data_IF_229194887162
#
_entry.id   IF_229194887162
#
_cell.length_a   1.000
_cell.length_b   1.000
_cell.length_c   1.000
_cell.angle_alpha   90.00
_cell.angle_beta   90.00
_cell.angle_gamma   90.00
#
_symmetry.space_group_name_H-M   'P 1'
#
loop_
_entity.id
_entity.type
_entity.pdbx_description
1 polymer ?
#
# COMPACT_ATOMS: atom_id res chain seq x y z
N UNK A 1 5.24 20.87 -16.19
CA UNK A 1 4.76 19.46 -15.65
C UNK A 1 6.21 18.98 -14.99
N UNK A 2 6.59 19.00 -14.24
CA UNK A 2 8.27 18.67 -13.97
C UNK A 2 8.27 17.47 -13.52
N UNK A 3 8.76 16.20 -14.14
CA UNK A 3 8.99 14.69 -13.74
C UNK A 3 10.02 14.77 -12.88
N UNK A 4 9.27 14.26 -11.60
CA UNK A 4 10.52 13.90 -10.51
C UNK A 4 10.45 12.31 -11.17
N UNK A 5 12.10 12.24 -11.66
CA UNK A 5 12.49 10.95 -11.71
C UNK A 5 13.07 10.27 -10.87
N UNK A 6 12.21 9.27 -9.93
CA UNK A 6 13.02 8.54 -8.92
C UNK A 6 14.29 7.38 -9.08
N UNK A 7 14.79 8.04 -9.21
CA UNK A 7 16.39 6.52 -9.88
C UNK A 7 16.50 5.97 -8.74
N UNK A 8 16.51 4.37 -9.15
CA UNK A 8 16.73 3.04 -7.72
C UNK A 8 17.89 2.71 -7.83
N UNK A 9 19.06 3.06 -6.70
CA UNK A 9 20.37 1.71 -6.93
C UNK A 9 19.71 0.44 -6.85
N UNK A 10 20.52 -0.59 -6.91
CA UNK A 10 20.44 -1.88 -6.76
C UNK A 10 20.75 -2.02 -5.56
N UNK A 11 19.66 -3.01 -4.15
CA UNK A 11 20.21 -3.29 -3.08
C UNK A 11 21.15 -4.43 -2.58
N UNK A 12 21.97 -4.42 -1.80
CA UNK A 12 22.80 -5.60 -1.17
C UNK A 12 21.94 -6.73 -0.66
N UNK A 13 23.11 -8.04 -0.71
CA UNK A 13 22.29 -9.36 -0.39
C UNK A 13 21.93 -9.28 1.55
N UNK A 14 20.97 -9.01 1.94
CA UNK A 14 20.31 -9.15 3.42
C UNK A 14 20.87 -11.14 3.75
N UNK A 15 21.81 -11.04 4.80
CA UNK A 15 21.99 -12.36 5.47
C UNK A 15 21.27 -12.32 6.29
N UNK A 16 20.63 -13.84 6.44
CA UNK A 16 19.45 -14.03 7.51
C UNK A 16 20.17 -15.06 8.46
N UNK A 17 19.26 -14.36 9.63
CA UNK A 17 19.41 -14.21 11.08
C UNK A 17 17.61 -14.87 11.65
N UNK A 18 17.59 -15.99 11.83
CA UNK A 18 16.28 -16.34 12.78
C UNK A 18 15.88 -16.17 13.69
N UNK A 19 14.53 -15.23 14.17
CA UNK A 19 13.96 -14.84 15.02
C UNK A 19 12.68 -15.65 15.63
N UNK A 20 12.43 -16.50 15.93
CA UNK A 20 11.09 -17.03 16.58
C UNK A 20 9.95 -16.74 16.89
N UNK A 21 9.13 -16.38 15.62
CA UNK A 21 7.67 -15.77 15.61
C UNK A 21 6.54 -16.85 16.33
N UNK A 22 5.84 -16.06 17.63
CA UNK A 22 4.48 -16.70 17.51
C UNK A 22 3.83 -16.71 16.34
N UNK A 23 2.86 -18.16 16.35
CA UNK A 23 2.54 -19.50 15.92
C UNK A 23 1.59 -19.06 15.27
N UNK A 24 0.73 -17.73 15.82
CA UNK A 24 -0.89 -17.79 15.12
C UNK A 24 -0.83 -16.38 14.35
N UNK A 25 0.09 -15.58 13.73
CA UNK A 25 -0.21 -15.02 12.40
C UNK A 25 0.40 -15.52 10.97
N UNK A 26 0.29 -16.49 10.96
CA UNK A 26 0.52 -16.77 9.27
C UNK A 26 -0.42 -15.41 8.57
N UNK A 27 0.50 -15.06 7.83
CA UNK A 27 0.08 -13.64 6.64
C UNK A 27 -1.11 -14.40 5.83
N UNK A 28 -2.45 -14.36 6.32
CA UNK A 28 -3.39 -14.31 5.55
C UNK A 28 -3.26 -13.93 4.02
N UNK A 29 -2.64 -14.44 2.57
CA UNK A 29 -2.94 -13.95 1.37
C UNK A 29 -3.86 -13.95 0.57
N UNK A 30 -5.02 -13.92 1.13
CA UNK A 30 -6.60 -14.11 0.80
C UNK A 30 -7.49 -12.78 2.04
N UNK A 31 -7.87 -12.24 1.29
CA UNK A 31 -9.06 -11.35 2.25
C UNK A 31 -10.66 -12.20 2.02
N UNK A 32 -11.07 -12.29 3.22
CA UNK A 32 -12.44 -12.98 3.51
C UNK A 32 -14.00 -12.57 3.31
N UNK A 33 -13.51 -11.16 2.62
CA UNK A 33 -14.50 -10.43 1.96
C UNK A 33 -15.05 -10.62 0.49
N UNK A 34 -13.26 -11.26 -0.33
CA UNK A 34 -13.07 -11.44 -1.71
C UNK A 34 -14.65 -12.94 -1.88
N UNK A 35 -14.75 -12.47 -3.24
CA UNK A 35 -15.62 -13.73 -4.23
C UNK A 35 -14.68 -14.82 -4.88
N UNK A 36 -13.85 -14.36 -4.32
CA UNK A 36 -12.36 -15.84 -5.24
C UNK A 36 -12.90 -16.64 -5.08
N UNK A 37 -13.16 -17.47 -5.01
CA UNK A 37 -13.67 -19.05 -4.49
C UNK A 37 -12.11 -19.48 -4.19
N UNK A 38 -12.41 -20.83 -2.45
CA UNK A 38 -11.04 -21.20 -2.04
C UNK A 38 -10.63 -22.00 -2.58
N UNK A 39 -11.37 -22.28 -3.47
CA UNK A 39 -10.74 -23.92 -4.32
C UNK A 39 -10.34 -23.26 -5.31
N UNK A 40 -10.42 -22.08 -6.04
CA UNK A 40 -9.46 -21.78 -6.69
C UNK A 40 -7.73 -21.28 -6.44
N UNK A 41 -7.44 -20.90 -5.40
CA UNK A 41 -6.71 -20.40 -4.24
C UNK A 41 -5.96 -22.07 -3.97
N UNK A 42 -6.94 -23.04 -3.43
CA UNK A 42 -5.97 -24.57 -3.24
C UNK A 42 -5.39 -25.34 -4.33
N UNK A 43 -6.27 -24.99 -5.85
CA UNK A 43 -5.83 -25.97 -7.03
C UNK A 43 -4.79 -25.27 -7.92
N UNK A 44 -4.68 -23.84 -7.64
CA UNK A 44 -3.30 -22.97 -8.11
C UNK A 44 -2.03 -23.52 -7.46
N UNK A 45 -2.16 -24.04 -6.33
CA UNK A 45 -0.69 -24.67 -5.32
C UNK A 45 0.33 -25.20 -6.11
N UNK A 46 0.53 -25.88 -7.40
CA UNK A 46 1.09 -26.87 -8.36
C UNK A 46 1.30 -25.95 -9.37
N UNK A 47 0.92 -24.55 -9.50
CA UNK A 47 1.75 -23.66 -10.15
C UNK A 47 1.40 -22.17 -9.37
N UNK A 48 1.56 -22.53 -7.78
CA UNK A 48 1.49 -20.79 -7.24
C UNK A 48 2.41 -20.85 -6.37
N UNK A 49 3.56 -21.72 -6.62
CA UNK A 49 4.90 -21.49 -5.52
C UNK A 49 5.60 -20.19 -5.62
N UNK A 50 5.07 -19.62 -7.16
CA UNK A 50 5.84 -18.67 -7.54
C UNK A 50 4.78 -16.92 -7.78
N UNK A 51 3.59 -17.32 -7.24
CA UNK A 51 2.36 -15.77 -7.53
C UNK A 51 3.00 -14.91 -6.79
N UNK A 52 3.61 -14.65 -6.50
CA UNK A 52 4.01 -13.28 -6.12
C UNK A 52 4.21 -11.79 -7.09
N UNK A 53 3.60 -10.68 -6.64
CA UNK A 53 3.62 -9.58 -7.80
C UNK A 53 5.51 -10.15 -8.34
N UNK A 54 5.87 -9.81 -9.37
CA UNK A 54 6.64 -9.64 -10.25
C UNK A 54 7.53 -8.79 -9.30
N UNK A 55 8.46 -9.32 -8.76
CA UNK A 55 10.34 -8.15 -7.96
C UNK A 55 10.22 -6.75 -9.39
N UNK A 56 9.99 -6.10 -8.89
CA UNK A 56 10.61 -4.57 -9.74
C UNK A 56 9.36 -3.97 -10.08
N UNK A 57 8.33 -4.81 -10.23
CA UNK A 57 7.25 -4.67 -10.78
C UNK A 57 6.70 -3.41 -10.25
N UNK A 58 5.76 -1.92 -10.99
CA UNK A 58 5.48 -1.00 -10.38
C UNK A 58 4.33 -1.44 -9.35
N UNK A 59 3.64 -2.41 -9.59
CA UNK A 59 2.56 -2.88 -8.41
C UNK A 59 3.61 -3.46 -7.09
N UNK A 60 4.49 -4.38 -7.12
CA UNK A 60 5.45 -4.44 -5.85
C UNK A 60 5.99 -3.71 -5.16
N UNK A 61 6.82 -2.68 -6.22
CA UNK A 61 7.28 -1.29 -5.54
C UNK A 61 6.00 -0.18 -4.90
N UNK A 62 5.25 -0.19 -5.11
CA UNK A 62 4.12 0.94 -4.34
C UNK A 62 3.50 -0.28 -2.78
N UNK A 63 3.53 -2.26 -3.04
CA UNK A 63 3.15 -2.59 -2.23
C UNK A 63 4.65 -2.50 -1.16
N UNK A 64 5.52 -2.49 -1.41
CA UNK A 64 6.56 -2.20 -0.36
C UNK A 64 6.85 -0.77 0.17
N UNK A 65 6.45 0.04 -0.28
CA UNK A 65 5.92 1.23 0.16
C UNK A 65 4.25 1.43 1.12
N UNK A 66 3.81 0.81 0.67
CA UNK A 66 2.46 0.92 1.51
C UNK A 66 2.73 -0.15 2.60
N UNK A 67 3.74 -1.02 2.59
CA UNK A 67 4.25 -1.76 4.21
C UNK A 67 4.28 -1.17 5.04
N UNK A 68 5.27 0.03 4.85
CA UNK A 68 6.07 0.75 5.61
C UNK A 68 5.06 1.27 6.78
N UNK A 69 3.73 1.21 6.53
CA UNK A 69 2.48 0.75 7.94
C UNK A 69 2.50 0.12 8.34
N UNK A 70 3.52 -0.18 9.37
CA UNK A 70 3.85 -2.10 10.18
C UNK A 70 3.22 -2.01 11.63
N UNK A 71 2.30 -0.60 11.83
CA UNK A 71 1.78 -0.52 13.15
C UNK A 71 0.39 -0.44 13.10
N UNK A 72 -0.04 -0.54 11.76
CA UNK A 72 -1.68 0.40 11.72
C UNK A 72 -1.61 1.57 12.26
N UNK A 73 -2.99 2.31 11.61
CA UNK A 73 -3.37 3.76 12.34
C UNK A 73 -3.67 3.21 13.92
N UNK A 74 -4.21 1.83 14.52
CA UNK A 74 -4.02 2.14 15.70
C UNK A 74 -2.80 2.11 16.88
N UNK A 75 -1.47 1.68 15.82
CA UNK A 75 -0.45 1.37 16.45
C UNK A 75 0.17 3.22 16.75
N UNK A 76 0.09 3.94 15.37
CA UNK A 76 0.47 4.83 15.00
C UNK A 76 -0.15 5.98 16.10
N UNK A 77 -1.24 5.62 16.38
CA UNK A 77 -2.20 6.90 16.84
C UNK A 77 -1.89 7.51 18.19
N UNK A 78 -1.38 6.19 19.08
CA UNK A 78 -0.39 6.60 20.36
C UNK A 78 0.81 7.42 20.42
N UNK A 79 1.34 7.01 19.31
CA UNK A 79 2.70 7.67 18.86
C UNK A 79 2.40 9.39 18.30
N UNK A 80 1.20 9.66 17.67
CA UNK A 80 1.07 10.80 16.83
C UNK A 80 0.15 11.60 18.00
N UNK A 81 0.13 11.23 19.54
CA UNK A 81 -0.74 11.51 20.99
C UNK A 81 0.89 11.61 21.16
N UNK A 82 1.70 11.37 21.13
CA UNK A 82 3.35 12.10 22.27
C UNK A 82 3.91 12.90 21.82
N UNK A 83 3.84 12.46 20.07
CA UNK A 83 4.43 13.86 19.16
C UNK A 83 3.69 15.35 19.85
N UNK A 84 2.37 15.09 19.62
CA UNK A 84 1.09 15.95 19.74
C UNK A 84 1.83 17.17 21.21
N UNK A 85 1.70 15.91 22.14
CA UNK A 85 2.22 16.31 23.61
C UNK A 85 3.77 16.94 24.14
N UNK A 86 4.57 16.30 23.02
CA UNK A 86 5.92 17.23 23.00
C UNK A 86 5.90 18.52 22.47
N UNK A 87 5.07 18.61 21.01
CA UNK A 87 4.77 19.79 20.78
C UNK A 87 4.30 20.90 21.20
N UNK A 88 3.45 20.48 22.11
CA UNK A 88 2.60 21.74 23.09
C UNK A 88 3.80 22.54 24.36
N UNK A 89 4.60 22.02 24.49
CA UNK A 89 5.66 22.41 25.30
C UNK A 89 6.64 22.84 24.46
N UNK A 90 7.19 22.17 23.01
CA UNK A 90 8.59 22.21 21.89
C UNK A 90 7.84 22.95 20.75
N UNK A 91 7.18 24.10 20.37
CA UNK A 91 6.90 24.14 19.22
C UNK A 91 7.71 24.02 18.13
N UNK A 92 9.13 24.15 18.44
CA UNK A 92 9.75 24.60 17.73
C UNK A 92 10.94 23.25 16.86
N UNK A 93 10.36 22.01 17.53
CA UNK A 93 10.53 20.69 17.28
C UNK A 93 9.96 20.52 16.25
N UNK A 94 8.84 20.55 15.68
CA UNK A 94 8.11 20.45 14.49
C UNK A 94 8.98 20.75 13.45
N UNK A 95 9.60 21.62 13.20
CA UNK A 95 10.84 21.62 12.27
C UNK A 95 11.99 20.91 12.26
N UNK A 96 12.18 20.20 13.51
CA UNK A 96 13.72 19.53 13.77
C UNK A 96 12.96 17.86 14.06
N UNK A 97 12.11 18.30 13.71
CA UNK A 97 10.99 16.70 13.47
C UNK A 97 10.78 16.56 12.00
N UNK A 98 10.93 17.29 11.20
CA UNK A 98 10.71 17.44 9.88
C UNK A 98 9.02 17.47 9.60
N UNK A 99 8.07 17.52 10.25
CA UNK A 99 6.87 17.13 10.20
C UNK A 99 5.97 17.64 8.86
N UNK A 100 6.44 19.15 8.35
CA UNK A 100 5.67 19.36 7.49
C UNK A 100 7.22 19.50 5.86
N UNK A 101 8.08 18.70 6.18
CA UNK A 101 9.51 18.70 4.86
C UNK A 101 10.33 19.90 6.16
N UNK A 102 11.60 20.15 5.16
CA UNK A 102 11.88 19.53 3.71
C UNK A 102 12.43 17.81 3.60
N UNK A 103 11.00 17.19 2.55
CA UNK A 103 11.47 16.34 1.67
C UNK A 103 12.62 15.83 1.29
N UNK A 104 13.82 15.97 1.61
CA UNK A 104 15.00 15.89 1.35
C UNK A 104 15.67 14.60 1.46
N UNK A 105 16.79 14.19 1.26
CA UNK A 105 17.53 12.85 1.04
C UNK A 105 17.87 12.50 2.63
N UNK A 106 18.13 13.24 3.60
CA UNK A 106 18.10 13.26 5.56
C UNK A 106 16.27 12.76 5.68
N UNK A 107 15.40 12.91 4.84
CA UNK A 107 14.10 12.61 5.63
C UNK A 107 13.92 11.48 4.94
N UNK A 108 14.59 11.29 3.42
CA UNK A 108 14.31 10.07 2.67
C UNK A 108 15.02 8.79 3.40
N UNK A 109 16.39 9.01 3.73
CA UNK A 109 17.24 7.61 4.67
C UNK A 109 16.61 7.82 6.04
N UNK A 110 15.75 8.82 6.66
CA UNK A 110 15.27 8.53 7.89
C UNK A 110 14.09 7.91 7.86
N UNK A 111 13.43 7.01 6.42
CA UNK A 111 12.50 6.00 6.25
C UNK A 111 12.83 4.74 6.34
N UNK A 112 14.15 4.19 6.03
CA UNK A 112 14.74 3.39 6.25
C UNK A 112 15.10 2.64 7.23
N UNK A 113 14.57 3.24 8.55
CA UNK A 113 15.42 2.73 10.13
C UNK A 113 13.47 1.82 9.76
N UNK A 114 13.36 0.49 9.99
CA UNK A 114 12.27 -0.76 10.02
C UNK A 114 12.64 -0.98 11.08
N UNK A 115 13.12 -0.39 12.16
CA UNK A 115 12.85 -1.02 13.61
C UNK A 115 11.83 -0.78 14.19
N UNK A 116 10.97 -2.07 14.98
CA UNK A 116 9.65 -2.37 15.22
C UNK A 116 9.70 -2.02 16.57
N UNK A 117 10.76 -1.76 17.45
CA UNK A 117 10.92 -1.79 18.82
C UNK A 117 10.88 -0.14 19.39
N UNK A 118 9.75 0.14 20.06
CA UNK A 118 9.57 1.59 20.42
C UNK A 118 10.42 2.22 21.62
N UNK A 119 11.49 2.85 21.28
CA UNK A 119 12.24 2.98 22.32
C UNK A 119 12.09 4.37 23.62
N UNK A 120 10.67 4.83 23.43
CA UNK A 120 9.75 5.63 23.65
C UNK A 120 10.39 7.15 23.43
N UNK A 121 11.01 7.34 22.54
CA UNK A 121 11.77 8.82 22.19
C UNK A 121 10.22 9.49 21.01
N UNK A 122 10.51 10.47 21.15
CA UNK A 122 9.99 11.49 19.94
C UNK A 122 10.14 11.26 18.91
N UNK A 123 11.78 11.27 18.58
CA UNK A 123 12.24 11.05 17.08
C UNK A 123 11.86 9.78 16.69
N UNK A 124 11.43 8.50 17.60
CA UNK A 124 11.44 7.18 17.16
C UNK A 124 9.56 7.59 16.90
N UNK A 125 8.55 8.54 17.78
CA UNK A 125 7.55 8.63 17.12
C UNK A 125 7.04 9.30 15.65
N UNK A 126 7.98 10.24 15.40
CA UNK A 126 7.89 11.05 14.28
C UNK A 126 8.25 9.93 13.30
N UNK A 127 9.44 9.21 13.56
CA UNK A 127 9.65 8.48 12.02
C UNK A 127 8.58 7.28 11.90
N UNK A 128 8.25 6.94 12.67
CA UNK A 128 6.96 5.87 12.80
C UNK A 128 5.68 6.48 11.84
N UNK A 129 5.37 7.64 12.18
CA UNK A 129 4.36 9.30 11.68
C UNK A 129 4.64 9.18 10.57
N UNK A 130 6.04 9.54 9.69
CA UNK A 130 6.36 9.35 8.57
C UNK A 130 6.19 8.50 7.78
N UNK A 131 6.99 7.43 8.29
CA UNK A 131 6.51 5.78 7.74
C UNK A 131 4.79 5.38 7.37
N UNK A 132 4.02 6.19 8.14
CA UNK A 132 2.61 5.88 8.02
C UNK A 132 2.09 6.68 6.94
N UNK A 133 2.67 8.41 7.09
CA UNK A 133 2.03 9.19 6.44
C UNK A 133 2.72 8.56 4.53
N UNK A 134 3.73 8.37 4.39
CA UNK A 134 4.31 7.58 3.19
C UNK A 134 3.57 6.23 2.92
N UNK A 135 2.82 5.48 3.37
CA UNK A 135 2.05 4.20 3.35
C UNK A 135 1.04 5.11 2.62
N UNK A 136 0.21 5.95 3.77
CA UNK A 136 -1.29 6.34 3.13
C UNK A 136 -1.21 6.81 2.01
N UNK A 137 0.14 7.95 1.64
CA UNK A 137 0.28 8.58 0.24
C UNK A 137 0.25 7.07 -0.89
N UNK A 138 0.75 6.15 -0.50
CA UNK A 138 1.02 5.15 -1.69
C UNK A 138 -0.41 3.84 -1.30
N UNK A 139 -1.22 4.15 -0.61
CA UNK A 139 -2.54 3.47 -0.73
C UNK A 139 -3.77 4.03 -1.32
N UNK A 140 -3.24 5.74 -1.40
CA UNK A 140 -4.43 6.20 -1.93
C UNK A 140 -3.73 6.98 -3.37
N UNK A 141 -2.51 6.44 -4.27
CA UNK A 141 -2.17 6.81 -5.37
C UNK A 141 -2.90 6.22 -6.47
N UNK A 142 -3.02 6.41 -7.47
CA UNK A 142 -3.34 6.21 -9.07
C UNK A 142 -2.35 5.29 -9.67
N UNK A 143 -2.56 4.57 -10.26
CA UNK A 143 -1.48 4.02 -11.68
C UNK A 143 -1.99 4.35 -12.85
N UNK A 144 -1.58 5.25 -13.96
CA UNK A 144 -1.72 5.29 -15.42
C UNK A 144 -1.00 4.52 -16.59
N UNK A 145 -1.57 3.52 -16.82
CA UNK A 145 -1.13 3.05 -18.39
C UNK A 145 -1.69 3.43 -19.40
N UNK A 146 -0.52 3.93 -19.93
CA UNK A 146 -1.01 4.32 -21.82
C UNK A 146 -0.77 3.57 -22.77
N UNK A 147 -1.36 2.96 -23.69
CA UNK A 147 -1.05 2.28 -24.96
C UNK A 147 -1.44 2.54 -25.94
N UNK A 148 -0.24 2.49 -26.44
CA UNK A 148 -0.36 3.22 -28.33
C UNK A 148 0.18 1.98 -28.91
N UNK A 149 -0.49 1.95 -30.33
CA UNK A 149 -0.73 1.04 -30.84
C UNK A 149 0.74 1.30 -32.04
N UNK A 150 1.83 -0.07 -31.71
CA UNK A 150 3.09 -0.25 -32.43
C UNK A 150 3.03 -0.81 -33.76
N UNK A 151 3.17 -0.13 -35.08
CA UNK A 151 3.18 -1.27 -36.36
C UNK A 151 4.79 -1.47 -35.93
N UNK A 152 4.38 -3.52 -36.29
CA UNK A 152 5.67 -4.24 -36.39
C UNK A 152 6.70 -4.00 -37.73
N UNK A 153 7.12 -2.51 -37.36
CA UNK A 153 8.35 -2.14 -39.13
C UNK A 153 9.38 -2.74 -38.50
N UNK A 154 9.96 -3.18 -39.14
CA UNK A 154 11.94 -3.86 -38.95
C UNK A 154 12.43 -2.85 -38.61
N UNK A 155 12.84 -2.46 -36.68
CA UNK A 155 14.07 -1.20 -37.23
C UNK A 155 14.48 -0.90 -35.57
N UNK A 156 13.79 -1.05 -34.72
CA UNK A 156 13.64 -0.48 -32.95
C UNK A 156 12.79 -1.77 -31.91
N UNK A 157 13.07 -2.43 -31.40
CA UNK A 157 12.25 -2.77 -30.00
C UNK A 157 12.28 -2.15 -29.08
N UNK A 158 11.68 -1.35 -28.71
CA UNK A 158 10.93 -0.66 -27.54
C UNK A 158 10.88 -1.68 -26.21
N UNK A 159 12.20 -0.96 -24.90
CA UNK A 159 11.72 -1.66 -23.84
C UNK A 159 10.33 -2.09 -23.58
N UNK A 160 9.35 -1.65 -23.95
CA UNK A 160 8.36 -2.02 -23.19
C UNK A 160 7.08 -2.22 -24.50
N UNK A 161 7.32 -3.49 -24.81
CA UNK A 161 6.20 -4.21 -25.60
C UNK A 161 5.28 -4.97 -25.12
N UNK A 162 3.49 -5.17 -25.55
CA UNK A 162 2.98 -5.96 -25.19
C UNK A 162 2.44 -6.38 -26.40
N UNK A 163 2.63 -7.57 -27.27
CA UNK A 163 2.17 -8.54 -28.47
C UNK A 163 1.40 -8.95 -27.74
N UNK A 164 -0.06 -9.17 -28.21
CA UNK A 164 -1.10 -10.10 -28.10
C UNK A 164 -1.11 -10.54 -29.60
N UNK A 165 -2.05 -11.85 -29.69
CA UNK A 165 -2.72 -12.10 -30.68
C UNK A 165 -2.74 -11.45 -32.20
N UNK A 166 -3.41 -10.51 -31.91
CA UNK A 166 -4.09 -9.06 -33.05
C UNK A 166 -3.60 -8.00 -32.85
N UNK A 167 -2.68 -7.38 -32.34
CA UNK A 167 -1.69 -6.13 -32.32
C UNK A 167 -0.78 -6.19 -31.76
N UNK A 168 0.40 -5.23 -31.85
CA UNK A 168 1.44 -4.85 -30.73
C UNK A 168 1.11 -3.67 -30.23
N UNK A 169 1.55 -3.26 -28.71
CA UNK A 169 1.26 -2.24 -28.34
C UNK A 169 2.57 -1.50 -27.36
N UNK A 170 3.34 -0.33 -27.48
CA UNK A 170 3.74 -0.01 -26.88
C UNK A 170 3.54 0.89 -25.49
N UNK A 171 3.62 0.30 -24.63
CA UNK A 171 2.96 1.24 -23.07
C UNK A 171 4.14 1.71 -22.62
N UNK A 172 3.18 2.98 -21.77
CA UNK A 172 3.87 3.18 -20.55
C UNK A 172 3.25 3.56 -19.27
N UNK A 173 3.85 3.38 -18.28
CA UNK A 173 3.22 3.40 -16.92
C UNK A 173 3.73 4.62 -15.79
N UNK A 174 2.65 5.14 -15.15
CA UNK A 174 3.04 6.55 -14.53
C UNK A 174 2.23 6.54 -12.91
N UNK A 175 2.53 6.91 -11.97
CA UNK A 175 2.36 7.06 -10.72
C UNK A 175 1.89 8.13 -10.44
N UNK A 176 0.64 8.50 -9.96
CA UNK A 176 0.19 9.81 -9.60
C UNK A 176 -0.83 9.84 -8.42
N UNK A 177 -0.63 11.29 -7.94
CA UNK A 177 -1.34 11.89 -6.79
C UNK A 177 0.10 11.23 -5.28
N UNK A 178 0.97 11.84 -5.79
CA UNK A 178 2.30 11.41 -4.84
C UNK A 178 2.52 12.81 -3.83
N UNK A 179 1.27 13.17 -3.32
CA UNK A 179 1.85 14.25 -2.21
C UNK A 179 1.48 13.81 -1.05
N UNK A 180 2.27 14.08 -0.15
CA UNK A 180 2.35 13.80 1.53
C UNK A 180 1.21 13.96 1.91
N UNK A 181 0.66 12.40 2.72
CA UNK A 181 -0.51 13.28 3.28
C UNK A 181 -0.29 14.11 4.24
N UNK A 182 -1.05 15.21 4.80
CA UNK A 182 -0.60 15.95 6.16
C UNK A 182 -0.36 15.03 7.89
N UNK A 183 0.39 15.68 8.16
CA UNK A 183 0.27 15.88 9.70
C UNK A 183 -0.79 15.26 10.26
N UNK A 184 -1.71 16.56 10.17
CA UNK A 184 -3.12 16.30 11.42
C UNK A 184 -4.42 15.61 10.43
N UNK A 185 -3.98 15.06 9.56
CA UNK A 185 -4.69 13.88 8.90
C UNK A 185 -5.30 12.70 9.91
N UNK A 186 -3.87 12.37 10.63
CA UNK A 186 -3.68 11.24 11.24
C UNK A 186 -4.97 11.02 12.31
N UNK A 187 -5.30 12.09 12.87
CA UNK A 187 -6.90 11.90 14.16
C UNK A 187 -7.83 11.66 12.97
N UNK A 188 -7.82 12.40 12.21
CA UNK A 188 -9.07 12.06 11.11
C UNK A 188 -8.90 10.49 10.68
N UNK A 189 -8.07 9.87 10.38
CA UNK A 189 -7.63 8.63 9.86
C UNK A 189 -8.35 7.34 10.69
N UNK A 190 -7.67 8.13 12.35
CA UNK A 190 -8.15 7.01 13.05
C UNK A 190 -9.19 6.74 13.83
N UNK A 191 -10.13 8.13 13.56
CA UNK A 191 -11.89 8.22 13.95
C UNK A 191 -12.73 7.45 12.48
N UNK A 192 -11.66 7.98 11.40
CA UNK A 192 -12.40 6.69 10.45
C UNK A 192 -12.40 5.38 10.08
N UNK A 193 -11.18 4.80 10.68
CA UNK A 193 -11.05 3.72 10.13
C UNK A 193 -11.94 2.95 11.89
N UNK A 194 -11.89 3.38 12.44
CA UNK A 194 -12.90 2.80 14.06
C UNK A 194 -14.13 2.87 13.68
N UNK A 195 -14.72 4.19 12.79
CA UNK A 195 -15.87 3.70 12.03
C UNK A 195 -16.75 2.87 11.09
N UNK A 196 -15.66 2.76 9.94
CA UNK A 196 -15.29 1.66 9.00
C UNK A 196 -15.64 0.17 9.66
N UNK A 197 -14.77 -0.03 10.72
CA UNK A 197 -14.49 -1.15 11.27
C UNK A 197 -16.08 -1.37 11.92
N UNK A 198 -16.35 -0.43 13.26
CA UNK A 198 -17.41 -0.73 13.78
C UNK A 198 -18.74 -1.00 12.92
N UNK A 199 -19.09 -0.15 11.64
CA UNK A 199 -19.84 -0.15 10.48
C UNK A 199 -19.60 -2.01 10.05
N UNK A 200 -18.74 -2.29 9.64
CA UNK A 200 -18.46 -3.51 8.75
C UNK A 200 -19.12 -4.94 10.15
N UNK A 201 -18.60 -4.62 11.35
CA UNK A 201 -18.74 -5.62 11.92
C UNK A 201 -20.55 -5.60 12.36
N UNK A 202 -21.22 -4.59 12.62
CA UNK A 202 -22.57 -4.50 12.66
C UNK A 202 -23.08 -4.79 11.43
N UNK A 203 -22.89 -5.08 10.29
CA UNK A 203 -23.47 -5.16 9.36
C UNK A 203 -23.45 -6.88 8.81
N UNK A 204 -22.12 -7.30 9.35
CA UNK A 204 -22.18 -8.58 9.19
C UNK A 204 -22.86 -9.35 10.14
N UNK A 205 -22.41 -8.83 11.31
CA UNK A 205 -23.70 -9.51 12.38
C UNK A 205 -25.23 -9.96 12.15
N UNK A 206 -25.98 -8.39 11.69
CA UNK A 206 -27.54 -8.01 11.45
C UNK A 206 -27.62 -9.30 10.23
N UNK A 207 -26.36 -9.44 8.90
CA UNK A 207 -26.48 -10.38 8.12
C UNK A 207 -26.52 -11.65 8.30
N UNK A 208 -25.54 -12.34 9.01
CA UNK A 208 -25.88 -13.72 10.05
C UNK A 208 -26.74 -14.07 10.42
N UNK A 209 -27.58 -13.12 11.41
CA UNK A 209 -28.81 -13.38 11.76
C UNK A 209 -29.96 -13.13 11.17
N UNK A 210 -29.78 -12.75 10.13
CA UNK A 210 -31.29 -12.96 8.92
C UNK A 210 -31.46 -14.14 8.50
N UNK A 211 -29.63 -14.32 8.47
CA UNK A 211 -29.26 -15.41 6.85
C UNK A 211 -29.48 -17.26 7.84
N UNK A 212 -31.09 -17.46 7.97
CA UNK A 212 -31.46 -19.04 8.06
C UNK A 212 -32.86 -19.12 8.04
N UNK A 213 -33.18 -19.89 7.05
CA UNK A 213 -32.96 -20.17 5.80
C UNK A 213 -34.07 -20.03 5.12
N UNK A 214 -33.73 -19.29 3.65
CA UNK A 214 -34.11 -19.73 2.59
C UNK A 214 -34.12 -18.05 1.96
N UNK A 215 -32.91 -18.04 0.93
CA UNK A 215 -33.08 -16.91 -0.78
C UNK A 215 -31.71 -17.45 -1.25
N UNK A 216 -31.50 -17.62 -2.50
CA UNK A 216 -30.49 -17.41 -3.43
C UNK A 216 -29.70 -16.25 -3.50
N UNK A 217 -28.51 -16.11 -2.48
CA UNK A 217 -27.85 -14.88 -3.39
C UNK A 217 -27.97 -14.52 -5.13
N UNK A 218 -28.04 -13.31 -5.30
CA UNK A 218 -28.74 -12.81 -6.74
C UNK A 218 -26.86 -12.36 -6.82
N UNK A 219 -26.24 -12.97 -7.70
CA UNK A 219 -24.90 -12.17 -8.13
C UNK A 219 -25.10 -11.01 -8.94
N UNK A 220 -25.05 -9.57 -8.56
CA UNK A 220 -24.28 -8.19 -9.41
C UNK A 220 -23.65 -8.65 -10.25
N UNK A 221 -23.28 -8.94 -11.70
CA UNK A 221 -22.28 -8.84 -12.27
C UNK A 221 -21.86 -7.59 -12.25
N UNK A 222 -20.57 -7.27 -11.60
CA UNK A 222 -19.63 -6.03 -11.87
C UNK A 222 -19.34 -6.13 -13.73
N UNK A 223 -20.01 -5.70 -14.34
CA UNK A 223 -19.44 -5.63 -15.87
C UNK A 223 -18.93 -4.12 -15.95
N UNK A 224 -17.66 -4.28 -16.16
CA UNK A 224 -16.31 -2.99 -16.51
C UNK A 224 -17.35 -2.56 -18.12
N UNK A 225 -17.74 -1.31 -17.51
CA UNK A 225 -18.18 -0.18 -18.90
C UNK A 225 -16.87 0.41 -20.12
N UNK A 226 -16.76 -0.21 -20.96
CA UNK A 226 -15.78 0.80 -22.01
C UNK A 226 -16.74 1.56 -22.37
N UNK A 227 -16.45 2.72 -22.74
CA UNK A 227 -17.05 3.85 -23.56
C UNK A 227 -15.94 4.08 -24.85
N UNK A 228 -17.35 3.86 -25.91
CA UNK A 228 -16.31 3.87 -27.11
C UNK A 228 -16.36 5.27 -27.09
N UNK A 229 -15.10 5.68 -27.93
CA UNK A 229 -14.96 7.08 -28.76
C UNK A 229 -15.00 7.17 -29.83
#
# INVERSE_FOLDING_TARGET
IKLISWFWPSTPRARRGAVKRNRDSEKRSYCEASHVPREALRNGIHSLENSDLPRDSVLWRILQVQMLDMLDIDGVYPLYQRVQQHLETSPKDRIRLHLDGPYDEDFYESLSDLRSEDDGTVEYAARKIHQYRVAMTAKDCSIMIALSPYPVEEGHEPSNEIQTSRACFVFSVSILDLDPKPYENIAHQYNLDGKIINYYVQKTKTKMAATSPSFPIENEDCTLYFHSV
#
